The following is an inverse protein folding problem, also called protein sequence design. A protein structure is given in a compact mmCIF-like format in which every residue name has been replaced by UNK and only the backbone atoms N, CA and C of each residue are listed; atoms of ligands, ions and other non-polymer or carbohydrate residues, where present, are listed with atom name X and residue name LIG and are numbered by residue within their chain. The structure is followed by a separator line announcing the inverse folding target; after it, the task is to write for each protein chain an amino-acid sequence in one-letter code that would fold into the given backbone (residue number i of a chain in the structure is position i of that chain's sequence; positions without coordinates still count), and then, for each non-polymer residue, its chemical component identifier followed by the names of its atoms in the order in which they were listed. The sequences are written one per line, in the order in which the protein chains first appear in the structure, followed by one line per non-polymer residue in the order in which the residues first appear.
data_IF_892169873093
#
_entry.id   IF_892169873093
#
_cell.length_a   1.000
_cell.length_b   1.000
_cell.length_c   1.000
_cell.angle_alpha   90.00
_cell.angle_beta   90.00
_cell.angle_gamma   90.00
#
_symmetry.space_group_name_H-M   'P 1'
#
loop_
_entity.id
_entity.type
_entity.pdbx_description
1 polymer ?
#
# COMPACT_ATOMS: atom_id res chain seq x y z
N UNK A 1 -54.28 -18.81 6.89
CA UNK A 1 -52.71 -17.63 6.58
C UNK A 1 -52.75 -16.77 7.96
N UNK A 2 -53.88 -16.80 8.84
CA UNK A 2 -53.61 -15.99 10.02
C UNK A 2 -52.10 -16.78 11.00
N UNK A 3 -52.27 -18.05 10.98
CA UNK A 3 -51.45 -19.27 11.62
C UNK A 3 -50.10 -18.73 11.68
N UNK A 4 -49.46 -18.46 10.29
CA UNK A 4 -47.87 -18.31 10.08
C UNK A 4 -47.38 -17.16 10.44
N UNK A 5 -47.73 -16.17 10.39
CA UNK A 5 -47.65 -14.91 10.98
C UNK A 5 -47.64 -14.68 12.04
N UNK A 6 -48.05 -15.85 12.80
CA UNK A 6 -48.39 -15.90 14.50
C UNK A 6 -47.22 -16.56 15.04
N UNK A 7 -47.18 -17.70 14.60
CA UNK A 7 -46.12 -18.38 14.76
C UNK A 7 -44.54 -17.85 14.16
N UNK A 8 -44.58 -16.92 13.26
CA UNK A 8 -43.27 -16.50 12.87
C UNK A 8 -42.77 -15.39 14.53
N UNK A 9 -44.01 -14.82 14.56
CA UNK A 9 -43.94 -13.54 15.85
C UNK A 9 -43.46 -14.41 17.13
N UNK A 10 -44.35 -15.25 17.18
CA UNK A 10 -43.58 -16.49 18.52
C UNK A 10 -42.05 -16.59 18.43
N UNK A 11 -42.22 -17.16 17.42
CA UNK A 11 -40.58 -17.37 17.28
C UNK A 11 -39.23 -16.51 17.36
N UNK A 12 -39.79 -15.16 16.71
CA UNK A 12 -38.84 -14.05 16.30
C UNK A 12 -38.91 -13.36 17.99
N UNK A 13 -39.67 -13.35 18.98
CA UNK A 13 -39.85 -13.00 20.01
C UNK A 13 -39.19 -13.84 20.94
N UNK A 14 -39.45 -15.44 21.14
CA UNK A 14 -38.64 -16.12 21.78
C UNK A 14 -36.92 -16.19 21.43
N UNK A 15 -36.82 -16.00 20.34
CA UNK A 15 -35.09 -15.86 19.88
C UNK A 15 -34.89 -14.23 20.20
N UNK A 16 -35.36 -13.30 20.19
CA UNK A 16 -35.13 -11.79 20.98
C UNK A 16 -34.89 -11.87 22.15
N UNK A 17 -36.22 -13.08 23.24
CA UNK A 17 -35.65 -13.06 24.29
C UNK A 17 -34.35 -13.96 24.74
N UNK A 18 -34.00 -14.96 23.99
CA UNK A 18 -32.86 -15.66 24.00
C UNK A 18 -31.85 -14.75 23.93
N UNK A 19 -31.45 -13.93 23.32
CA UNK A 19 -30.48 -13.00 22.68
C UNK A 19 -29.96 -12.04 24.02
N UNK A 20 -31.48 -11.70 24.77
CA UNK A 20 -30.99 -11.03 25.86
C UNK A 20 -30.41 -11.38 26.81
N UNK A 21 -31.02 -12.78 27.38
CA UNK A 21 -30.77 -13.44 28.41
C UNK A 21 -29.12 -14.76 28.28
N UNK A 22 -28.98 -14.72 26.82
CA UNK A 22 -27.97 -15.59 26.97
C UNK A 22 -26.66 -14.66 26.50
N UNK A 23 -25.30 -14.79 27.48
CA UNK A 23 -24.26 -13.97 27.02
C UNK A 23 -23.17 -14.43 25.92
N UNK A 24 -23.46 -15.48 25.63
CA UNK A 24 -22.95 -15.74 24.12
C UNK A 24 -23.74 -15.48 23.16
N UNK A 25 -24.79 -15.26 22.85
CA UNK A 25 -25.83 -14.66 21.45
C UNK A 25 -25.60 -13.22 21.46
N UNK A 26 -24.95 -12.35 22.67
CA UNK A 26 -24.92 -11.05 22.84
C UNK A 26 -23.66 -10.84 22.15
N UNK A 27 -22.61 -11.24 22.72
CA UNK A 27 -21.28 -11.35 22.20
C UNK A 27 -21.05 -12.24 20.72
N UNK A 28 -21.68 -13.42 20.48
CA UNK A 28 -21.47 -13.24 18.89
C UNK A 28 -22.49 -12.41 17.93
N UNK A 29 -23.62 -11.90 18.26
CA UNK A 29 -24.63 -11.32 17.42
C UNK A 29 -23.77 -9.64 17.61
N UNK A 30 -23.80 -8.92 18.77
CA UNK A 30 -23.50 -7.34 19.06
C UNK A 30 -21.86 -7.29 19.20
N UNK A 31 -20.83 -7.80 19.98
CA UNK A 31 -19.97 -7.49 20.32
C UNK A 31 -18.92 -7.63 19.74
N UNK A 32 -19.17 -9.06 19.16
CA UNK A 32 -18.15 -9.79 17.93
C UNK A 32 -17.69 -8.71 16.34
N UNK A 33 -19.06 -8.42 16.33
CA UNK A 33 -19.25 -7.54 14.90
C UNK A 33 -18.50 -6.13 15.34
N UNK A 34 -18.95 -5.58 16.43
CA UNK A 34 -18.77 -3.91 17.17
C UNK A 34 -16.82 -4.26 17.00
N UNK A 35 -16.33 -4.98 17.69
CA UNK A 35 -15.09 -4.88 18.10
C UNK A 35 -14.56 -5.28 16.51
N UNK A 36 -14.82 -5.79 15.87
CA UNK A 36 -14.68 -6.35 14.20
C UNK A 36 -14.17 -5.41 13.50
N UNK A 37 -15.12 -4.47 13.37
CA UNK A 37 -15.31 -3.52 12.67
C UNK A 37 -14.13 -2.11 13.30
N UNK A 38 -14.12 -2.12 14.80
CA UNK A 38 -13.36 -1.07 15.22
C UNK A 38 -11.69 -1.24 15.16
N UNK A 39 -11.35 -2.99 14.92
CA UNK A 39 -10.39 -3.79 15.12
C UNK A 39 -10.08 -2.64 13.40
N UNK A 40 -10.44 -3.67 12.22
CA UNK A 40 -10.41 -3.25 11.16
C UNK A 40 -10.69 -1.74 10.40
N UNK A 41 -11.42 -0.97 11.28
CA UNK A 41 -10.83 0.59 10.99
C UNK A 41 -9.62 1.16 11.30
N UNK A 42 -9.39 0.20 12.89
CA UNK A 42 -7.61 1.42 13.62
C UNK A 42 -6.79 0.64 12.23
N UNK A 43 -6.92 -0.78 12.11
CA UNK A 43 -6.05 -1.32 11.19
C UNK A 43 -5.84 -0.23 10.02
N UNK A 44 -6.72 0.36 9.24
CA UNK A 44 -6.61 0.81 8.10
C UNK A 44 -6.22 1.94 8.21
N UNK A 45 -6.75 2.55 9.05
CA UNK A 45 -6.52 3.89 9.45
C UNK A 45 -5.15 5.00 8.74
N UNK A 46 -4.59 4.17 8.86
CA UNK A 46 -2.70 4.76 8.33
C UNK A 46 -3.33 4.22 6.97
N UNK A 47 -4.28 3.81 6.12
CA UNK A 47 -4.54 3.67 4.39
C UNK A 47 -3.19 3.41 3.73
N UNK A 48 -2.07 3.69 3.55
CA UNK A 48 -1.33 3.08 2.28
C UNK A 48 0.24 3.18 3.41
N UNK A 49 1.20 1.96 3.10
CA UNK A 49 2.41 1.79 3.14
C UNK A 49 3.06 2.81 3.03
N UNK A 50 3.83 3.41 3.92
CA UNK A 50 4.80 4.78 4.21
C UNK A 50 5.89 3.86 4.66
N UNK A 51 6.80 4.70 4.28
CA UNK A 51 8.31 5.06 5.01
C UNK A 51 9.14 3.30 5.51
N UNK A 52 9.15 2.92 4.24
CA UNK A 52 8.92 1.62 3.89
C UNK A 52 11.08 1.73 3.86
N UNK A 53 11.45 1.11 4.62
CA UNK A 53 12.87 1.24 5.05
C UNK A 53 13.78 0.38 3.61
N UNK A 54 14.69 1.12 2.57
CA UNK A 54 14.91 0.57 1.53
C UNK A 54 16.94 1.00 2.08
N UNK A 55 17.73 0.92 1.31
CA UNK A 55 19.36 0.61 1.35
C UNK A 55 19.65 1.67 -0.40
N UNK A 56 20.12 1.93 -0.59
CA UNK A 56 21.21 2.67 -1.16
C UNK A 56 22.26 2.49 -1.40
N UNK A 57 22.41 1.69 -2.40
CA UNK A 57 24.10 1.40 -2.66
C UNK A 57 24.45 2.75 -3.96
N UNK A 58 25.32 3.47 -3.16
CA UNK A 58 25.98 4.88 -4.41
C UNK A 58 27.16 4.41 -4.85
N UNK A 59 27.61 4.41 -5.81
CA UNK A 59 28.77 3.86 -6.22
C UNK A 59 29.77 5.27 -7.15
N UNK A 60 28.99 6.07 -7.29
CA UNK A 60 28.92 7.51 -8.12
C UNK A 60 29.59 8.80 -6.91
N UNK A 61 29.03 8.37 -5.68
CA UNK A 61 29.43 9.54 -4.73
C UNK A 61 29.23 10.81 -5.39
N UNK A 62 28.43 11.57 -5.83
CA UNK A 62 28.62 12.85 -7.11
C UNK A 62 27.26 13.23 -6.11
N UNK A 63 27.17 14.47 -6.61
CA UNK A 63 26.33 15.63 -6.17
C UNK A 63 24.88 15.23 -6.83
N UNK A 64 25.47 14.58 -8.11
CA UNK A 64 23.60 14.26 -8.68
C UNK A 64 23.18 12.96 -8.21
N UNK A 65 24.04 11.65 -7.69
CA UNK A 65 23.97 10.44 -7.37
C UNK A 65 22.93 10.92 -5.84
N UNK A 66 23.70 11.58 -4.94
CA UNK A 66 22.96 12.24 -3.53
C UNK A 66 21.57 12.57 -3.98
N UNK A 67 21.64 13.76 -4.83
CA UNK A 67 20.24 14.57 -5.41
C UNK A 67 19.31 13.16 -5.44
N UNK A 68 19.48 12.54 -6.09
CA UNK A 68 18.06 11.66 -6.42
C UNK A 68 18.00 10.44 -5.14
N UNK A 69 18.72 10.40 -4.74
CA UNK A 69 18.69 9.46 -3.48
C UNK A 69 17.48 10.28 -2.82
N UNK A 70 18.45 11.30 -2.48
CA UNK A 70 17.19 12.86 -1.47
C UNK A 70 15.79 12.38 -2.36
N UNK A 71 15.41 13.01 -3.29
CA UNK A 71 14.69 12.68 -4.09
C UNK A 71 13.26 10.91 -4.06
N UNK A 72 14.12 10.24 -3.77
CA UNK A 72 13.54 8.88 -3.32
C UNK A 72 13.32 8.79 -2.09
N UNK A 73 13.88 9.70 -1.14
CA UNK A 73 13.85 9.72 0.24
C UNK A 73 12.31 10.70 0.58
N UNK A 74 12.54 11.32 -0.65
CA UNK A 74 11.12 12.45 -0.18
C UNK A 74 10.05 11.93 -0.37
N UNK A 75 10.10 10.34 -1.05
CA UNK A 75 8.91 10.02 -1.66
C UNK A 75 8.12 9.10 -0.50
N UNK A 76 6.55 9.61 -0.44
CA UNK A 76 5.51 8.48 0.43
C UNK A 76 5.74 7.24 1.20
N UNK A 77 6.40 6.80 0.18
CA UNK A 77 6.50 4.67 0.31
C UNK A 77 8.12 4.31 0.83
N UNK A 78 8.94 5.74 0.54
CA UNK A 78 10.70 4.54 0.63
C UNK A 78 10.83 5.74 1.60
N UNK A 79 11.66 5.14 2.49
CA UNK A 79 12.70 5.40 3.60
C UNK A 79 14.07 5.16 3.21
N UNK A 80 14.66 5.68 3.26
CA UNK A 80 16.35 5.84 3.26
C UNK A 80 17.27 5.50 4.45
N UNK A 81 17.09 4.06 4.96
CA UNK A 81 17.59 3.95 5.96
C UNK A 81 18.34 3.50 6.39
N UNK A 82 19.31 2.62 4.85
CA UNK A 82 20.91 2.55 5.24
C UNK A 82 21.33 2.83 3.88
N UNK A 83 22.39 3.44 3.73
CA UNK A 83 23.63 3.27 2.82
C UNK A 83 24.57 2.42 2.72
N UNK A 84 24.71 1.63 1.74
CA UNK A 84 25.95 0.67 1.65
C UNK A 84 26.68 0.33 1.08
N UNK A 85 27.80 -0.05 1.30
CA UNK A 85 29.50 -0.26 0.48
C UNK A 85 29.43 -0.98 -0.72
N UNK A 86 28.49 -2.06 -0.26
CA UNK A 86 28.76 -3.21 -1.27
C UNK A 86 27.14 -3.92 -0.74
N UNK A 87 27.03 -4.86 -2.18
CA UNK A 87 25.60 -5.50 -2.86
C UNK A 87 25.06 -7.08 -1.53
N UNK A 88 26.33 -7.23 -1.02
CA UNK A 88 26.23 -8.45 -0.46
C UNK A 88 25.81 -7.65 1.11
N UNK A 89 26.13 -6.25 1.72
CA UNK A 89 25.55 -5.95 3.00
C UNK A 89 24.06 -5.86 2.54
N UNK A 90 23.34 -5.35 1.15
CA UNK A 90 22.43 -5.02 1.06
C UNK A 90 21.14 -6.31 1.03
N UNK A 91 22.00 -7.94 0.34
CA UNK A 91 21.67 -8.79 0.32
C UNK A 91 21.30 -9.68 2.07
N UNK A 92 22.19 -9.12 2.83
CA UNK A 92 21.93 -9.25 3.93
C UNK A 92 21.04 -8.73 5.04
N UNK A 93 21.04 -7.29 4.80
CA UNK A 93 19.91 -6.77 5.48
C UNK A 93 18.40 -7.05 4.87
N UNK A 94 18.42 -7.10 3.94
CA UNK A 94 16.87 -7.56 2.72
C UNK A 94 16.24 -9.04 3.38
N UNK A 95 17.21 -10.29 3.45
CA UNK A 95 17.33 -10.95 4.28
C UNK A 95 16.96 -11.08 5.57
N UNK A 96 17.91 -10.63 6.33
CA UNK A 96 17.30 -9.99 7.66
C UNK A 96 15.89 -9.12 8.03
N UNK A 97 15.18 -9.20 6.60
CA UNK A 97 13.97 -7.95 6.42
C UNK A 97 13.89 -6.97 7.10
N UNK A 98 15.20 -6.37 7.32
CA UNK A 98 15.83 -4.69 7.50
C UNK A 98 15.41 -3.57 6.64
N UNK A 99 15.00 -4.15 5.23
CA UNK A 99 15.14 -3.53 4.03
C UNK A 99 13.69 -3.95 2.83
N UNK A 100 13.23 -3.56 2.31
CA UNK A 100 12.32 -4.01 1.27
C UNK A 100 13.29 -4.01 -0.18
N UNK A 101 14.19 -3.31 -0.11
CA UNK A 101 14.52 -2.79 -1.43
C UNK A 101 15.95 -2.45 -1.26
N UNK A 102 16.84 -2.38 -2.36
CA UNK A 102 18.27 -1.94 -2.47
C UNK A 102 18.29 -0.88 -4.00
N UNK A 103 18.69 -0.14 -3.50
CA UNK A 103 19.08 0.76 -4.97
C UNK A 103 19.79 0.99 -5.36
N UNK A 104 20.34 0.46 -6.23
CA UNK A 104 22.04 0.52 -7.31
C UNK A 104 22.17 1.73 -7.79
N UNK A 105 22.87 2.97 -7.63
CA UNK A 105 23.01 4.14 -8.46
C UNK A 105 24.75 3.73 -9.10
N UNK A 106 24.62 3.53 -10.57
CA UNK A 106 25.69 3.08 -10.98
C UNK A 106 26.64 3.93 -10.39
N UNK A 107 28.50 3.34 -11.10
CA UNK A 107 29.55 4.27 -11.07
C UNK A 107 29.35 5.63 -12.37
N UNK A 108 30.22 6.06 -12.18
CA UNK A 108 30.18 7.39 -13.39
C UNK A 108 28.44 7.75 -14.06
N UNK A 109 27.63 7.74 -12.75
CA UNK A 109 26.46 8.12 -13.19
C UNK A 109 26.24 9.77 -12.88
N UNK A 110 26.41 10.90 -12.59
CA UNK A 110 26.93 12.13 -13.13
C UNK A 110 27.31 11.99 -14.60
N UNK A 111 28.68 11.62 -14.66
CA UNK A 111 29.26 11.91 -16.32
C UNK A 111 28.35 11.50 -17.25
N UNK A 112 27.46 10.05 -17.09
CA UNK A 112 26.98 9.41 -17.70
C UNK A 112 25.88 10.69 -18.20
N UNK A 113 25.02 11.26 -17.18
CA UNK A 113 23.91 11.67 -17.51
C UNK A 113 24.21 13.25 -17.94
N UNK A 114 25.45 13.81 -17.81
CA UNK A 114 25.96 15.00 -18.07
C UNK A 114 26.63 15.14 -19.83
N UNK A 115 26.69 14.18 -20.13
CA UNK A 115 27.31 13.52 -21.44
C UNK A 115 25.56 12.92 -22.26
N UNK A 116 24.67 13.30 -22.14
CA UNK A 116 23.59 12.51 -22.81
C UNK A 116 23.27 11.25 -23.24
N UNK A 117 24.49 10.46 -22.05
CA UNK A 117 24.59 9.04 -22.11
C UNK A 117 23.60 8.08 -21.29
N UNK A 118 23.14 7.35 -21.91
CA UNK A 118 22.31 6.56 -20.87
C UNK A 118 22.98 5.67 -19.84
N UNK A 119 22.31 5.61 -18.92
CA UNK A 119 22.38 5.27 -17.57
C UNK A 119 21.36 4.45 -16.79
N UNK A 120 21.49 3.29 -15.98
CA UNK A 120 20.39 2.60 -15.39
C UNK A 120 20.77 2.98 -14.38
N UNK A 121 19.94 3.06 -13.00
CA UNK A 121 19.56 2.73 -11.65
C UNK A 121 18.62 1.57 -11.73
N UNK A 122 19.43 0.44 -10.66
CA UNK A 122 18.99 -1.41 -10.47
C UNK A 122 18.04 -0.73 -9.19
N UNK A 123 16.70 -1.41 -9.34
CA UNK A 123 16.17 -1.25 -8.05
C UNK A 123 15.64 -2.53 -7.62
N UNK A 124 16.15 -3.27 -6.93
CA UNK A 124 15.96 -4.95 -6.21
C UNK A 124 14.78 -4.81 -5.24
N UNK A 125 14.10 -5.72 -5.45
CA UNK A 125 13.03 -5.74 -4.43
C UNK A 125 13.03 -7.07 -3.98
N UNK A 126 12.44 -6.77 -2.54
CA UNK A 126 11.96 -8.35 -1.65
C UNK A 126 10.46 -8.85 -2.35
N UNK A 127 10.80 -10.66 -2.92
CA UNK A 127 9.77 -10.76 -3.23
C UNK A 127 8.69 -11.20 -2.20
N UNK A 128 8.71 -10.87 -0.87
CA UNK A 128 7.98 -11.07 0.25
C UNK A 128 6.43 -10.69 0.04
N UNK A 129 6.39 -9.36 0.05
CA UNK A 129 5.23 -8.94 -0.45
C UNK A 129 4.91 -7.91 -1.38
N UNK A 130 4.15 -8.66 -2.74
CA UNK A 130 4.19 -7.87 -3.95
C UNK A 130 3.19 -6.95 -4.22
N UNK A 131 2.76 -6.19 -3.32
CA UNK A 131 1.62 -5.34 -3.07
C UNK A 131 2.67 -4.00 -2.80
N UNK A 132 3.56 -3.80 -1.74
CA UNK A 132 4.40 -3.24 -0.58
C UNK A 132 5.50 -3.03 -1.97
N UNK A 133 5.70 -3.95 -2.49
CA UNK A 133 6.79 -4.17 -3.47
C UNK A 133 6.33 -3.19 -4.73
N UNK A 134 4.92 -3.49 -5.11
CA UNK A 134 4.67 -2.37 -6.35
C UNK A 134 4.74 -1.18 -6.43
N UNK A 135 4.28 -1.21 -4.97
CA UNK A 135 3.99 0.40 -4.75
C UNK A 135 5.54 1.48 -4.55
N UNK A 136 6.62 0.77 -3.78
CA UNK A 136 8.26 1.36 -4.01
C UNK A 136 8.50 1.54 -4.99
N UNK A 137 8.27 0.54 -6.06
CA UNK A 137 9.03 0.34 -6.88
C UNK A 137 8.37 1.24 -8.12
N UNK A 138 7.10 1.73 -7.76
CA UNK A 138 6.48 3.03 -8.87
C UNK A 138 6.90 4.19 -8.22
N UNK A 139 6.77 4.34 -6.81
CA UNK A 139 7.40 5.76 -6.34
C UNK A 139 9.02 5.86 -6.79
N UNK A 140 10.21 4.97 -6.17
CA UNK A 140 11.16 4.85 -6.39
C UNK A 140 11.45 5.02 -8.12
N UNK A 141 10.74 4.93 -9.50
CA UNK A 141 10.60 5.00 -10.91
C UNK A 141 9.95 6.22 -10.64
N UNK A 142 9.01 6.79 -10.46
CA UNK A 142 8.75 8.23 -10.69
C UNK A 142 9.51 9.45 -9.89
N UNK A 143 9.99 8.99 -8.77
CA UNK A 143 11.12 10.10 -8.31
C UNK A 143 12.65 10.12 -9.21
N UNK A 144 13.23 8.93 -9.50
CA UNK A 144 13.86 8.76 -11.03
C UNK A 144 14.08 9.42 -12.21
N UNK A 145 12.33 8.83 -12.50
CA UNK A 145 12.05 9.82 -13.99
C UNK A 145 11.81 11.35 -13.83
N UNK A 146 11.30 11.89 -12.94
CA UNK A 146 11.15 13.34 -12.43
C UNK A 146 12.10 13.94 -12.31
N UNK A 147 13.62 13.35 -11.66
CA UNK A 147 14.78 13.83 -11.51
C UNK A 147 15.54 13.98 -13.26
N UNK A 148 15.74 12.71 -13.77
CA UNK A 148 16.04 13.13 -15.12
C UNK A 148 15.61 14.13 -16.04
N UNK A 149 14.23 13.85 -15.62
CA UNK A 149 13.17 14.94 -16.67
C UNK A 149 13.94 16.44 -16.33
N UNK A 150 13.95 16.90 -15.16
CA UNK A 150 14.55 17.94 -14.37
C UNK A 150 15.70 18.48 -15.32
N UNK A 151 16.45 17.40 -14.94
CA UNK A 151 18.40 17.26 -15.73
C UNK A 151 18.28 17.68 -17.19
N UNK A 152 17.35 16.86 -17.64
CA UNK A 152 17.37 16.83 -19.22
C UNK A 152 16.67 18.47 -19.60
N UNK A 153 15.78 19.11 -19.26
CA UNK A 153 15.41 20.63 -18.92
C UNK A 153 16.14 21.21 -18.96
N UNK A 154 16.93 21.13 -17.45
CA UNK A 154 18.00 22.35 -16.97
C UNK A 154 19.36 22.40 -18.39
N UNK A 155 19.24 21.38 -19.55
CA UNK A 155 20.24 21.24 -20.37
C UNK A 155 19.82 21.57 -21.49
N UNK A 156 18.27 21.34 -21.62
CA UNK A 156 17.85 22.29 -22.91
C UNK A 156 17.92 23.47 -22.69
N UNK A 157 17.76 24.36 -21.80
CA UNK A 157 17.50 25.55 -21.57
C UNK A 157 18.97 26.42 -21.44
N UNK A 158 19.57 25.42 -20.84
CA UNK A 158 21.30 25.92 -21.21
C UNK A 158 21.86 25.88 -22.60
N UNK A 159 20.92 25.28 -23.30
CA UNK A 159 21.63 25.44 -24.95
C UNK A 159 20.59 26.45 -25.39
N UNK A 160 20.33 27.38 -25.18
CA UNK A 160 18.80 28.40 -25.29
C UNK A 160 17.59 28.17 -26.01
N UNK A 161 16.91 27.04 -25.42
CA UNK A 161 15.49 26.56 -25.49
C UNK A 161 14.51 27.41 -24.52
N UNK A 162 13.85 28.11 -24.67
CA UNK A 162 12.94 28.52 -23.72
C UNK A 162 12.33 26.96 -22.91
N UNK A 163 11.77 27.40 -21.69
CA UNK A 163 11.47 26.34 -20.88
C UNK A 163 10.30 25.58 -21.40
N UNK A 164 9.33 26.36 -22.40
CA UNK A 164 8.10 25.89 -22.87
C UNK A 164 8.50 24.99 -24.35
N UNK A 165 9.42 25.41 -24.89
CA UNK A 165 10.09 24.31 -25.93
C UNK A 165 10.55 23.11 -25.70
N UNK A 166 11.66 23.67 -24.46
CA UNK A 166 12.52 22.31 -23.76
C UNK A 166 11.23 21.24 -22.91
N UNK A 167 10.35 21.59 -22.37
CA UNK A 167 9.39 20.29 -22.09
C UNK A 167 8.28 20.04 -22.72
N UNK A 168 8.14 20.75 -24.34
CA UNK A 168 7.33 20.12 -25.42
C UNK A 168 8.32 19.47 -26.00
N UNK A 169 9.92 19.24 -25.62
CA UNK A 169 10.39 18.42 -26.62
C UNK A 169 11.19 17.09 -25.40
N UNK A 170 10.71 17.21 -24.60
CA UNK A 170 10.76 16.11 -23.49
C UNK A 170 9.67 15.04 -23.12
N UNK A 171 8.63 15.74 -23.12
CA UNK A 171 7.14 15.34 -22.87
C UNK A 171 6.09 15.79 -23.85
N UNK A 172 6.24 15.60 -25.68
CA UNK A 172 5.42 15.98 -26.37
C UNK A 172 4.07 15.33 -25.92
N UNK A 173 3.66 14.33 -25.27
CA UNK A 173 2.29 14.06 -24.62
C UNK A 173 2.34 13.99 -23.53
N UNK A 174 1.32 14.86 -22.69
CA UNK A 174 1.30 14.86 -21.52
C UNK A 174 0.30 13.96 -21.09
N UNK A 175 0.65 12.78 -20.10
CA UNK A 175 -0.46 11.76 -19.87
C UNK A 175 -0.80 12.24 -18.42
N UNK A 176 -2.05 12.97 -18.44
CA UNK A 176 -2.76 13.52 -17.23
C UNK A 176 -3.86 12.44 -16.75
N UNK A 177 -3.94 11.80 -15.55
CA UNK A 177 -4.57 11.05 -15.11
C UNK A 177 -5.23 11.32 -13.92
N UNK A 178 -6.45 11.25 -14.21
CA UNK A 178 -7.49 11.55 -12.95
C UNK A 178 -8.23 10.29 -12.87
N UNK A 179 -7.50 10.19 -11.48
CA UNK A 179 -8.34 8.82 -10.30
C UNK A 179 -9.88 9.57 -9.63
N UNK A 180 -10.62 9.05 -10.22
CA UNK A 180 -12.11 8.98 -9.83
C UNK A 180 -12.30 8.70 -8.33
N UNK A 181 -11.96 7.57 -8.17
CA UNK A 181 -12.34 7.25 -6.58
C UNK A 181 -11.03 6.37 -6.30
N UNK A 182 -10.64 7.04 -5.02
CA UNK A 182 -9.56 6.25 -4.08
C UNK A 182 -8.03 7.38 -4.78
N UNK A 183 -8.12 8.35 -5.20
CA UNK A 183 -7.05 8.41 -5.70
C UNK A 183 -5.78 8.48 -5.23
N UNK A 184 -5.34 7.88 -3.46
CA UNK A 184 -4.34 7.75 -2.77
C UNK A 184 -3.92 6.24 -2.61
N UNK A 185 -4.90 5.53 -3.36
CA UNK A 185 -4.53 3.91 -2.93
C UNK A 185 -4.78 3.25 -1.48
N UNK A 186 -5.66 4.41 -0.93
CA UNK A 186 -5.96 4.02 0.61
C UNK A 186 -6.25 2.36 0.42
N UNK A 187 -6.06 1.95 1.42
CA UNK A 187 -6.99 0.20 1.56
C UNK A 187 -7.91 0.42 2.39
N UNK A 188 -8.35 1.31 3.74
CA UNK A 188 -9.43 1.12 3.48
C UNK A 188 -10.39 1.40 3.01
N UNK A 189 -10.28 2.44 1.81
CA UNK A 189 -11.66 2.64 0.88
C UNK A 189 -11.67 1.62 0.04
N UNK A 190 -10.57 0.34 -0.36
CA UNK A 190 -11.20 -0.81 -1.02
C UNK A 190 -10.87 -1.76 -0.47
N UNK A 191 -10.79 -1.80 1.07
CA UNK A 191 -10.66 -3.26 1.58
C UNK A 191 -11.94 -3.37 2.48
N UNK A 192 -12.37 -1.92 2.85
CA UNK A 192 -13.28 -2.02 3.89
C UNK A 192 -15.23 -2.45 3.76
N UNK A 193 -15.47 -2.59 2.08
CA UNK A 193 -16.39 -2.44 1.17
C UNK A 193 -16.52 -3.87 1.17
N UNK A 194 -15.49 -4.38 0.84
CA UNK A 194 -15.37 -6.01 0.25
C UNK A 194 -15.35 -6.79 2.51
N UNK A 195 -14.73 -6.87 3.28
CA UNK A 195 -14.41 -7.38 4.06
C UNK A 195 -15.38 -7.10 5.27
N UNK A 196 -16.17 -5.77 5.15
CA UNK A 196 -17.19 -5.48 6.33
C UNK A 196 -18.34 -6.32 6.16
N UNK A 197 -18.91 -7.03 4.86
CA UNK A 197 -20.07 -7.63 4.15
C UNK A 197 -19.74 -9.18 4.66
N UNK A 198 -18.51 -9.25 4.54
CA UNK A 198 -17.73 -11.11 4.91
C UNK A 198 -17.93 -11.18 6.02
N UNK A 199 -17.34 -10.33 6.95
CA UNK A 199 -17.33 -10.40 7.95
C UNK A 199 -18.30 -10.83 8.70
N UNK A 200 -19.74 -9.88 8.55
CA UNK A 200 -20.95 -9.79 9.09
C UNK A 200 -21.91 -11.70 8.45
N UNK A 201 -21.28 -12.23 7.37
CA UNK A 201 -22.26 -12.86 6.73
C UNK A 201 -21.05 -14.39 7.79
N UNK A 202 -19.76 -13.99 7.83
CA UNK A 202 -19.14 -15.05 8.77
C UNK A 202 -20.04 -15.25 10.27
N UNK A 203 -20.34 -14.11 10.91
CA UNK A 203 -21.04 -13.97 12.55
C UNK A 203 -23.06 -14.25 12.13
N UNK A 204 -23.05 -14.19 11.11
CA UNK A 204 -24.89 -14.83 11.14
C UNK A 204 -24.62 -15.90 10.40
N UNK A 205 -24.02 -16.98 10.20
CA UNK A 205 -23.60 -18.37 9.98
C UNK A 205 -23.11 -18.73 11.39
N UNK A 206 -22.08 -18.17 11.86
CA UNK A 206 -21.50 -18.75 13.46
C UNK A 206 -23.00 -18.57 14.44
N UNK A 207 -23.91 -17.92 14.10
CA UNK A 207 -24.42 -17.57 15.06
C UNK A 207 -25.95 -18.61 14.72
N UNK A 208 -26.28 -18.92 13.28
CA UNK A 208 -26.90 -19.98 13.33
C UNK A 208 -26.54 -21.26 13.66
N UNK A 209 -25.11 -21.30 13.26
CA UNK A 209 -24.89 -22.86 13.59
C UNK A 209 -24.40 -23.04 15.47
N UNK A 210 -24.61 -22.09 15.70
CA UNK A 210 -24.98 -22.19 17.38
C UNK A 210 -25.97 -22.27 18.07
N UNK A 211 -27.27 -21.66 16.96
CA UNK A 211 -28.42 -21.72 17.24
C UNK A 211 -29.06 -23.02 17.04
N UNK A 212 -28.55 -24.20 15.91
CA UNK A 212 -28.81 -25.14 15.17
C UNK A 212 -28.20 -26.47 17.18
N UNK A 213 -27.11 -26.31 16.94
CA UNK A 213 -26.41 -26.84 18.12
C UNK A 213 -26.84 -26.75 19.31
N UNK A 214 -27.23 -25.84 19.61
CA UNK A 214 -28.11 -25.75 20.96
C UNK A 214 -29.36 -26.34 21.29
N UNK A 215 -29.92 -26.27 20.35
CA UNK A 215 -31.95 -27.13 20.00
C UNK A 215 -31.02 -28.28 19.80
N UNK A 216 -30.31 -28.99 19.40
CA UNK A 216 -30.17 -30.09 19.22
C UNK A 216 -29.46 -30.96 20.22
N UNK A 217 -29.07 -30.23 21.23
CA UNK A 217 -28.12 -30.69 22.54
C UNK A 217 -29.56 -31.10 23.60
N UNK A 218 -30.41 -30.27 23.39
CA UNK A 218 -31.88 -30.20 24.25
C UNK A 218 -32.86 -30.45 23.73
N UNK A 219 -32.85 -30.92 22.88
CA UNK A 219 -33.70 -32.00 22.12
C UNK A 219 -33.87 -33.26 22.43
#
# INVERSE_FOLDING_TARGET
MPGFLHNTYAVLRRELVRLTHQPMYFVLMLVLPVVSFAFFALLFNKGVARDIPIAVLDEDHTSLSRKVTQMIDATPTALVAYEIQDMDEGERLMREGKVMAIVQIPSFFEKRILSNSQTHIENYVSGTNITVNGLLSKDIQTAVTTFTAGIQLQLLTKQGLSEKQAMAQLMPVRFSRHVLFNPYINYGYYLSPSFMPMMLLIFVVMVTVFTIGTELKHA
#
